data_IF_813279202199
#
_entry.id   IF_813279202199
#
_cell.length_a   1.000
_cell.length_b   1.000
_cell.length_c   1.000
_cell.angle_alpha   90.00
_cell.angle_beta   90.00
_cell.angle_gamma   90.00
#
_symmetry.space_group_name_H-M   'P 1'
#
loop_
_entity.id
_entity.type
_entity.pdbx_description
1 polymer ?
#
# COMPACT_ATOMS: atom_id res chain seq x y z
N UNK A 1 21.97 -3.27 -19.42
CA UNK A 1 20.95 -1.69 -19.84
C UNK A 1 20.43 -2.18 -17.99
N UNK A 2 20.36 -1.45 -17.37
CA UNK A 2 19.64 -0.92 -16.72
C UNK A 2 18.50 -0.24 -16.41
N UNK A 3 16.78 -0.90 -16.51
CA UNK A 3 15.80 -0.10 -16.94
C UNK A 3 15.78 1.09 -15.54
N UNK A 4 15.73 2.23 -16.08
CA UNK A 4 15.56 3.20 -15.58
C UNK A 4 14.27 3.91 -15.26
N UNK A 5 12.88 2.69 -15.47
CA UNK A 5 11.71 2.59 -15.00
C UNK A 5 12.24 1.87 -13.65
N UNK A 6 12.45 2.72 -12.27
CA UNK A 6 12.49 2.32 -10.84
C UNK A 6 11.76 3.49 -10.34
N UNK A 7 10.25 2.91 -9.66
CA UNK A 7 9.15 3.70 -8.88
C UNK A 7 8.70 2.79 -7.89
N UNK A 8 7.51 2.88 -7.95
CA UNK A 8 6.66 2.14 -6.95
C UNK A 8 7.11 -0.04 -7.40
N UNK A 9 7.17 0.17 -8.38
CA UNK A 9 7.15 -1.24 -9.21
C UNK A 9 8.98 -1.72 -9.19
N UNK A 10 9.73 -0.97 -8.39
CA UNK A 10 11.05 -1.35 -7.52
C UNK A 10 11.20 -3.07 -7.34
N UNK A 11 10.20 -3.12 -6.51
CA UNK A 11 10.22 -4.52 -5.50
C UNK A 11 9.50 -5.40 -6.80
N UNK A 12 9.06 -5.50 -7.91
CA UNK A 12 8.80 -6.31 -9.11
C UNK A 12 9.72 -6.16 -10.32
N UNK A 13 11.01 -5.20 -9.87
CA UNK A 13 11.83 -4.91 -10.88
C UNK A 13 12.36 -6.48 -11.38
N UNK A 14 12.01 -6.62 -12.22
CA UNK A 14 12.91 -7.95 -13.37
C UNK A 14 14.51 -7.71 -13.30
N UNK A 15 14.66 -6.75 -13.24
CA UNK A 15 16.80 -6.09 -12.94
C UNK A 15 16.61 -7.18 -11.63
N UNK A 16 16.02 -6.73 -10.82
CA UNK A 16 15.92 -7.45 -8.95
C UNK A 16 16.22 -8.07 -8.68
N UNK A 17 15.08 -9.00 -8.89
CA UNK A 17 14.17 -10.00 -8.47
C UNK A 17 13.97 -10.97 -9.47
N UNK A 18 14.01 -10.85 -10.71
CA UNK A 18 13.84 -11.67 -11.91
C UNK A 18 11.87 -12.21 -11.93
N UNK A 19 11.98 -12.79 -12.95
CA UNK A 19 10.65 -13.45 -13.33
C UNK A 19 10.26 -14.58 -12.00
N UNK A 20 10.85 -15.22 -10.95
CA UNK A 20 10.69 -15.87 -10.04
C UNK A 20 9.95 -15.22 -9.46
N UNK A 21 10.64 -14.16 -8.47
CA UNK A 21 9.96 -13.53 -7.85
C UNK A 21 8.93 -12.69 -8.03
N UNK A 22 8.62 -12.22 -9.10
CA UNK A 22 6.97 -11.84 -9.38
C UNK A 22 6.23 -13.00 -9.66
N UNK A 23 6.53 -14.16 -10.13
CA UNK A 23 5.17 -15.23 -10.02
C UNK A 23 4.98 -15.32 -8.63
N UNK A 24 6.38 -15.77 -7.35
CA UNK A 24 5.90 -15.66 -5.77
C UNK A 24 5.07 -14.85 -5.43
N UNK A 25 5.45 -13.53 -5.72
CA UNK A 25 4.48 -12.64 -5.15
C UNK A 25 3.42 -12.26 -6.17
N UNK A 26 2.72 -13.10 -6.98
CA UNK A 26 1.57 -13.12 -7.80
C UNK A 26 0.77 -14.12 -7.09
N UNK A 27 1.11 -14.84 -6.79
CA UNK A 27 0.86 -16.01 -5.68
C UNK A 27 0.67 -15.86 -4.47
N UNK A 28 1.30 -15.30 -3.94
CA UNK A 28 1.31 -14.74 -2.31
C UNK A 28 0.06 -13.68 -2.35
N UNK A 29 -0.10 -12.67 -3.30
CA UNK A 29 -1.45 -12.00 -3.29
C UNK A 29 -2.31 -12.44 -3.90
N UNK A 30 -2.28 -13.20 -4.75
CA UNK A 30 -3.35 -14.35 -5.12
C UNK A 30 -4.73 -15.08 -4.15
N UNK A 31 -3.54 -15.71 -3.03
CA UNK A 31 -3.59 -16.50 -2.11
C UNK A 31 -4.74 -16.09 -0.89
N UNK A 32 -3.94 -14.46 -0.92
CA UNK A 32 -4.26 -13.90 0.18
C UNK A 32 -5.72 -13.13 -0.36
N UNK A 33 -5.81 -12.92 -1.28
CA UNK A 33 -6.74 -12.39 -2.12
C UNK A 33 -7.94 -13.55 -1.95
N UNK A 34 -7.53 -14.43 -2.44
CA UNK A 34 -8.86 -15.82 -2.29
C UNK A 34 -9.40 -16.20 -0.74
N UNK A 35 -8.22 -16.30 0.08
CA UNK A 35 -8.75 -15.95 1.57
C UNK A 35 -9.39 -15.27 1.98
N UNK A 36 -9.08 -13.50 1.55
CA UNK A 36 -9.88 -12.65 1.97
C UNK A 36 -11.33 -12.38 1.23
N UNK A 37 -11.65 -13.12 0.02
CA UNK A 37 -12.77 -13.02 -0.42
C UNK A 37 -13.81 -14.21 0.29
N UNK A 38 -12.99 -15.65 0.39
CA UNK A 38 -13.36 -16.42 1.06
C UNK A 38 -14.32 -16.21 2.45
N UNK A 39 -13.44 -15.52 3.24
CA UNK A 39 -13.61 -14.85 4.55
C UNK A 39 -14.85 -13.84 4.38
N UNK A 40 -14.84 -12.78 2.91
CA UNK A 40 -15.69 -11.87 3.12
C UNK A 40 -17.19 -12.70 2.67
N UNK A 41 -17.09 -13.72 1.74
CA UNK A 41 -18.07 -14.76 1.18
C UNK A 41 -18.50 -15.49 2.34
N UNK A 42 -18.16 -16.07 3.32
CA UNK A 42 -18.57 -16.80 4.44
C UNK A 42 -19.63 -16.23 5.36
N UNK A 43 -19.69 -15.16 5.22
CA UNK A 43 -21.13 -14.17 6.03
C UNK A 43 -22.38 -15.14 5.63
N UNK A 44 -22.03 -15.65 6.89
CA UNK A 44 -23.54 -16.13 7.79
C UNK A 44 -24.17 -15.02 7.88
N UNK A 45 -25.35 -15.28 7.23
CA UNK A 45 -27.13 -14.15 7.87
C UNK A 45 -27.28 -13.62 9.25
N UNK A 46 -26.56 -13.22 9.93
CA UNK A 46 -26.26 -12.23 11.09
C UNK A 46 -25.70 -11.15 9.93
N UNK A 47 -26.66 -9.85 10.22
CA UNK A 47 -26.11 -8.65 9.18
C UNK A 47 -25.44 -7.43 10.33
N UNK A 48 -25.65 -7.99 11.81
CA UNK A 48 -25.23 -6.71 12.42
C UNK A 48 -24.08 -6.82 13.19
N UNK A 49 -22.69 -7.36 12.25
CA UNK A 49 -21.50 -7.17 12.57
C UNK A 49 -20.72 -7.28 11.18
N UNK A 50 -20.89 -6.62 10.02
CA UNK A 50 -19.97 -5.91 9.10
C UNK A 50 -19.25 -4.91 9.47
N UNK A 51 -17.39 -5.54 9.92
CA UNK A 51 -16.54 -4.93 10.36
C UNK A 51 -16.07 -4.08 9.29
N UNK A 52 -15.71 -2.82 8.57
CA UNK A 52 -15.70 -2.13 7.88
C UNK A 52 -13.89 -1.71 7.54
N UNK A 53 -13.27 -2.59 8.52
CA UNK A 53 -11.48 -3.05 7.72
C UNK A 53 -11.75 -4.32 7.38
N UNK A 54 -12.56 -5.27 7.10
CA UNK A 54 -12.37 -5.93 6.67
C UNK A 54 -12.54 -5.98 4.89
N UNK A 55 -13.83 -5.10 5.06
CA UNK A 55 -14.01 -4.64 3.57
C UNK A 55 -12.55 -3.81 2.73
N UNK A 56 -11.97 -2.98 3.82
CA UNK A 56 -11.19 -2.01 3.48
C UNK A 56 -9.85 -3.15 3.09
N UNK A 57 -9.43 -3.87 4.01
CA UNK A 57 -8.27 -4.95 4.11
C UNK A 57 -8.30 -5.59 2.54
N UNK A 58 -9.99 -6.03 2.15
CA UNK A 58 -9.91 -6.28 1.32
C UNK A 58 -9.74 -5.85 -0.37
N UNK A 59 -10.10 -4.57 -0.31
CA UNK A 59 -9.65 -3.53 -1.23
C UNK A 59 -8.47 -3.23 -1.37
N UNK A 60 -7.89 -3.27 -0.41
CA UNK A 60 -6.24 -3.25 -0.16
C UNK A 60 -5.62 -4.43 -1.01
N UNK A 61 -6.53 -5.30 -0.13
CA UNK A 61 -5.47 -7.08 -1.28
C UNK A 61 -5.52 -7.09 -2.50
N UNK A 62 -6.82 -6.74 -2.82
CA UNK A 62 -7.45 -6.99 -4.42
C UNK A 62 -6.91 -6.11 -5.32
N UNK A 63 -6.70 -5.05 -5.19
CA UNK A 63 -5.55 -3.71 -5.32
C UNK A 63 -4.77 -4.49 -5.29
N UNK A 64 -3.60 -4.34 -4.65
CA UNK A 64 -2.45 -4.95 -4.70
C UNK A 64 -2.26 -6.61 -5.74
N UNK A 65 -3.25 -7.43 -5.70
CA UNK A 65 -3.51 -8.87 -6.22
C UNK A 65 -3.98 -8.23 -7.75
N UNK A 66 -4.46 -7.43 -8.20
CA UNK A 66 -4.91 -6.88 -9.60
C UNK A 66 -3.76 -5.75 -10.43
N UNK A 67 -3.41 -5.00 -9.05
CA UNK A 67 -1.64 -4.32 -9.78
C UNK A 67 -1.12 -5.39 -10.04
N UNK A 68 -0.84 -6.37 -9.04
CA UNK A 68 0.33 -7.58 -9.71
C UNK A 68 0.21 -8.44 -10.62
N UNK A 69 -1.34 -8.97 -11.08
CA UNK A 69 -1.71 -9.42 -12.48
C UNK A 69 -1.23 -8.48 -13.72
N UNK A 70 -1.94 -6.84 -13.72
CA UNK A 70 -1.41 -6.26 -14.50
C UNK A 70 -0.42 -5.87 -14.70
N UNK A 71 0.71 -5.96 -13.78
CA UNK A 71 2.08 -5.52 -14.07
C UNK A 71 2.60 -7.69 -15.03
N UNK A 72 2.42 -8.35 -14.71
CA UNK A 72 2.59 -9.83 -14.96
C UNK A 72 2.33 -9.81 -16.43
N UNK A 73 1.20 -9.24 -16.91
CA UNK A 73 0.48 -9.07 -18.36
C UNK A 73 1.72 -8.40 -19.06
N UNK A 74 1.47 -6.88 -18.57
CA UNK A 74 2.39 -6.14 -19.03
C UNK A 74 3.42 -6.54 -19.62
N UNK A 75 4.23 -7.70 -18.75
CA UNK A 75 5.81 -8.09 -18.72
C UNK A 75 5.33 -9.52 -20.00
N UNK A 76 4.30 -10.24 -20.17
CA UNK A 76 3.84 -10.80 -21.15
C UNK A 76 3.78 -10.14 -22.06
N UNK A 77 3.48 -9.41 -22.45
CA UNK A 77 3.01 -8.53 -23.91
C UNK A 77 4.07 -7.92 -24.00
N UNK A 78 5.28 -7.44 -23.42
CA UNK A 78 6.59 -7.35 -23.65
C UNK A 78 6.96 -8.04 -24.42
N UNK A 79 7.38 -9.43 -23.37
CA UNK A 79 7.95 -10.49 -24.10
C UNK A 79 7.27 -11.01 -25.32
N UNK A 80 6.42 -10.90 -25.90
CA UNK A 80 5.76 -11.20 -26.85
C UNK A 80 5.83 -9.78 -28.35
N UNK A 81 5.87 -8.76 -27.82
CA UNK A 81 5.30 -7.82 -29.09
C UNK A 81 6.97 -6.91 -29.18
N UNK A 82 7.70 -7.06 -28.09
CA UNK A 82 9.11 -6.34 -27.87
C UNK A 82 8.59 -4.81 -27.54
N UNK A 83 7.29 -4.60 -27.68
CA UNK A 83 7.02 -3.29 -26.83
C UNK A 83 5.81 -3.08 -25.67
N UNK A 84 6.36 -2.06 -24.87
CA UNK A 84 5.18 -1.96 -23.60
C UNK A 84 4.26 -1.32 -23.53
N UNK A 85 3.00 -1.93 -23.05
CA UNK A 85 2.15 -1.39 -23.13
C UNK A 85 1.39 -0.47 -22.02
N UNK A 86 1.65 0.98 -22.25
CA UNK A 86 1.82 2.00 -20.88
C UNK A 86 0.50 1.72 -20.58
N UNK A 87 -0.18 1.82 -20.63
CA UNK A 87 -2.09 1.90 -20.04
C UNK A 87 -1.77 0.93 -18.98
N UNK A 88 -1.42 -0.31 -19.77
CA UNK A 88 -1.23 -1.75 -18.50
C UNK A 88 -0.09 -1.43 -17.39
N UNK A 89 0.77 -0.93 -17.66
CA UNK A 89 2.21 -0.61 -16.86
C UNK A 89 1.29 0.36 -15.96
N UNK A 90 0.80 1.91 -16.48
CA UNK A 90 0.45 2.99 -15.62
C UNK A 90 -0.62 2.37 -14.45
N UNK A 91 -2.10 1.57 -14.85
CA UNK A 91 -2.59 1.00 -14.14
C UNK A 91 -2.02 -0.24 -12.78
N UNK A 92 -1.38 -0.62 -13.63
CA UNK A 92 -0.61 -1.52 -12.57
C UNK A 92 0.08 -0.76 -11.54
N UNK A 93 0.96 0.07 -11.57
CA UNK A 93 1.37 1.33 -10.49
C UNK A 93 0.49 1.84 -9.88
N UNK A 94 -0.73 2.13 -10.44
CA UNK A 94 -1.72 2.83 -9.44
C UNK A 94 -2.45 2.55 -8.64
N UNK A 95 -2.69 1.35 -9.16
CA UNK A 95 -3.53 0.15 -8.11
C UNK A 95 -2.58 -0.21 -7.03
N UNK A 96 -1.30 -0.41 -7.32
CA UNK A 96 -0.29 -0.60 -6.48
C UNK A 96 0.00 0.00 -4.93
N UNK A 97 -0.03 1.33 -6.00
CA UNK A 97 -0.10 2.78 -4.99
C UNK A 97 -0.97 2.91 -4.04
N UNK A 98 -2.40 2.60 -4.99
CA UNK A 98 -3.66 2.67 -3.93
C UNK A 98 -3.70 1.58 -2.64
N UNK A 99 -3.24 0.60 -3.19
CA UNK A 99 -3.19 -0.46 -2.14
C UNK A 99 -2.05 -0.54 -0.67
N UNK A 100 -0.75 0.54 -1.28
CA UNK A 100 -0.14 0.90 0.08
C UNK A 100 -1.05 2.10 1.16
N UNK A 101 -1.18 3.22 0.06
CA UNK A 101 -2.09 4.05 1.13
C UNK A 101 -3.24 3.63 1.84
N UNK A 102 -4.18 2.52 1.24
CA UNK A 102 -4.96 2.05 1.86
C UNK A 102 -4.35 1.25 2.97
N UNK A 103 -3.49 0.25 2.55
CA UNK A 103 -3.29 -0.42 4.47
C UNK A 103 -2.94 0.78 5.33
N UNK A 104 -2.06 1.50 4.65
CA UNK A 104 -1.62 2.77 5.53
C UNK A 104 -2.96 3.28 6.19
N UNK A 105 -3.71 3.91 5.96
CA UNK A 105 -5.07 4.36 6.05
C UNK A 105 -5.72 3.09 7.47
N UNK A 106 -5.89 1.86 7.15
CA UNK A 106 -6.00 0.69 8.13
C UNK A 106 -4.99 0.81 9.05
N UNK A 107 -3.58 0.59 8.90
CA UNK A 107 -2.80 1.12 10.30
C UNK A 107 -2.81 2.34 11.39
N UNK A 108 -3.15 3.16 10.10
CA UNK A 108 -3.29 4.96 11.13
C UNK A 108 -4.39 4.41 11.90
N UNK A 109 -5.63 4.10 11.20
CA UNK A 109 -7.00 3.25 12.09
C UNK A 109 -6.79 3.02 13.94
N UNK A 110 -5.99 1.62 12.90
CA UNK A 110 -5.97 0.66 14.31
C UNK A 110 -4.59 1.51 15.36
N UNK A 111 -4.47 2.24 14.69
CA UNK A 111 -3.37 2.73 15.97
C UNK A 111 -3.87 3.82 17.16
N UNK A 112 -4.92 4.65 16.51
CA UNK A 112 -5.87 5.36 17.04
C UNK A 112 -6.95 4.37 18.01
N UNK A 113 -7.24 3.23 18.20
CA UNK A 113 -7.68 2.10 18.38
C UNK A 113 -9.05 2.10 18.10
N UNK A 114 -9.34 2.83 17.12
CA UNK A 114 -10.54 2.39 16.12
C UNK A 114 -10.34 1.13 15.37
N UNK A 115 -11.92 0.17 15.68
CA UNK A 115 -11.93 -0.54 15.22
C UNK A 115 -11.77 -2.04 16.44
N UNK A 116 -10.86 -1.58 17.17
CA UNK A 116 -10.53 -3.07 18.34
C UNK A 116 -11.46 -2.66 19.48
N UNK A 117 -11.88 -1.32 19.86
CA UNK A 117 -12.04 -0.44 21.14
C UNK A 117 -13.13 0.33 21.04
N UNK A 118 -13.41 1.03 20.03
CA UNK A 118 -14.18 2.07 19.20
C UNK A 118 -15.11 1.38 17.79
N UNK A 119 -16.36 1.04 17.71
CA UNK A 119 -17.23 1.28 16.10
C UNK A 119 -16.57 2.25 15.27
N UNK A 120 -15.97 1.82 14.06
CA UNK A 120 -15.67 2.34 13.44
C UNK A 120 -16.63 3.71 12.53
N UNK A 121 -17.15 4.73 12.56
CA UNK A 121 -17.57 5.64 11.90
C UNK A 121 -17.07 6.10 10.39
N UNK A 122 -17.80 6.24 9.52
CA UNK A 122 -17.22 7.41 8.72
C UNK A 122 -16.75 8.59 8.33
N UNK A 123 -17.13 9.22 9.75
CA UNK A 123 -16.47 10.35 9.95
C UNK A 123 -14.74 10.22 10.50
N UNK A 124 -14.23 9.11 10.79
CA UNK A 124 -13.17 8.41 11.08
C UNK A 124 -12.54 8.42 10.00
N UNK A 125 -12.81 7.77 9.20
CA UNK A 125 -12.83 7.29 7.51
C UNK A 125 -12.25 8.91 6.76
N UNK A 126 -12.88 9.35 7.06
CA UNK A 126 -12.72 10.81 6.35
C UNK A 126 -11.82 11.64 6.86
N UNK A 127 -11.66 12.00 8.64
CA UNK A 127 -10.67 12.10 8.61
C UNK A 127 -9.06 11.71 8.37
N UNK A 128 -9.19 10.79 8.41
CA UNK A 128 -7.43 9.93 8.25
C UNK A 128 -7.71 10.04 6.45
N UNK A 129 -8.70 9.88 5.58
CA UNK A 129 -8.27 10.70 3.97
C UNK A 129 -8.24 12.06 3.46
N UNK A 130 -8.54 12.72 4.54
CA UNK A 130 -8.27 13.74 4.28
C UNK A 130 -6.58 14.64 4.29
N UNK A 131 -5.75 13.33 4.91
CA UNK A 131 -4.59 13.56 5.84
C UNK A 131 -3.85 12.91 4.24
N UNK A 132 -4.42 11.62 3.91
CA UNK A 132 -3.71 10.15 2.78
C UNK A 132 -4.03 10.82 1.46
N UNK A 133 -5.55 11.77 1.06
CA UNK A 133 -5.59 11.34 0.14
C UNK A 133 -4.87 12.34 -1.07
N UNK A 134 -4.10 13.93 0.14
CA UNK A 134 -3.31 14.61 -0.75
C UNK A 134 -2.04 14.22 -0.62
N UNK A 135 -1.27 13.42 -0.12
CA UNK A 135 0.03 12.20 0.17
C UNK A 135 0.09 11.34 -1.26
N UNK A 136 -1.06 10.52 -1.27
CA UNK A 136 -1.69 10.11 -2.51
C UNK A 136 -1.36 10.68 -3.82
N UNK A 137 -2.05 11.77 -3.87
CA UNK A 137 -2.49 12.14 -5.06
C UNK A 137 -0.67 13.03 -5.16
N UNK A 138 -0.44 13.58 -4.62
CA UNK A 138 1.32 14.05 -4.34
C UNK A 138 2.19 12.74 -4.85
N UNK A 139 1.97 11.31 -4.70
CA UNK A 139 3.26 10.95 -4.76
C UNK A 139 2.19 9.87 -6.32
N UNK A 140 1.94 9.92 -6.85
CA UNK A 140 1.27 9.78 -7.79
C UNK A 140 1.28 10.70 -9.06
N UNK A 141 1.49 11.97 -9.04
CA UNK A 141 1.62 12.98 -9.64
C UNK A 141 3.19 12.56 -9.98
N UNK A 142 3.70 12.60 -8.93
CA UNK A 142 5.74 12.50 -8.66
C UNK A 142 6.02 11.30 -9.53
N UNK A 143 5.45 9.81 -9.30
CA UNK A 143 5.67 8.76 -10.01
C UNK A 143 5.29 8.87 -11.69
N UNK A 144 3.87 9.67 -12.14
CA UNK A 144 3.54 9.67 -13.47
C UNK A 144 4.30 11.11 -13.82
N UNK A 145 4.83 12.27 -13.05
CA UNK A 145 5.84 12.88 -14.11
C UNK A 145 7.13 12.64 -14.22
N UNK A 146 7.88 11.46 -13.29
CA UNK A 146 8.78 10.87 -13.19
C UNK A 146 9.24 10.01 -14.79
N UNK A 147 7.59 9.71 -14.78
CA UNK A 147 7.78 8.63 -16.45
C UNK A 147 7.91 9.20 -17.47
N UNK A 148 7.21 10.37 -17.67
CA UNK A 148 6.86 11.10 -18.37
C UNK A 148 7.90 12.42 -18.80
N UNK A 149 9.08 12.86 -17.91
CA UNK A 149 10.08 14.07 -18.11
C UNK A 149 10.52 13.03 -19.06
N UNK A 150 10.83 13.86 -20.26
CA UNK A 150 11.86 13.15 -21.33
C UNK A 150 13.32 13.76 -21.16
N UNK A 151 13.52 14.42 -19.77
CA UNK A 151 15.36 14.77 -19.61
C UNK A 151 15.46 13.44 -18.47
N UNK A 152 14.79 12.61 -18.08
CA UNK A 152 15.12 11.37 -17.17
C UNK A 152 15.35 10.25 -17.98
N UNK A 153 15.15 10.19 -19.55
CA UNK A 153 15.73 9.05 -20.15
C UNK A 153 17.21 8.89 -20.21
N UNK A 154 17.96 9.26 -19.42
CA UNK A 154 19.16 10.07 -19.66
C UNK A 154 20.01 9.86 -18.51
N UNK A 155 19.77 9.94 -17.17
CA UNK A 155 19.98 10.19 -15.94
C UNK A 155 19.35 9.25 -14.89
N UNK A 156 20.31 8.43 -14.90
CA UNK A 156 20.22 7.22 -13.14
C UNK A 156 19.02 7.74 -11.72
N UNK A 157 19.33 8.74 -11.81
CA UNK A 157 18.98 9.52 -10.42
C UNK A 157 17.14 9.66 -10.30
N UNK A 158 16.50 8.68 -9.36
CA UNK A 158 15.60 8.37 -8.73
C UNK A 158 15.21 9.78 -8.53
N UNK A 159 13.54 9.55 -8.95
CA UNK A 159 12.64 10.35 -8.37
C UNK A 159 12.80 11.10 -7.09
N UNK A 160 13.14 10.14 -6.33
CA UNK A 160 13.30 10.74 -5.20
C UNK A 160 14.90 11.29 -5.01
N UNK A 161 15.45 11.33 -5.54
CA UNK A 161 16.53 12.28 -5.28
C UNK A 161 16.53 13.96 -5.51
N UNK A 162 15.48 14.36 -5.43
CA UNK A 162 14.63 15.43 -5.74
C UNK A 162 14.19 15.96 -4.40
N UNK A 163 14.51 17.48 -4.42
CA UNK A 163 13.82 18.07 -3.22
C UNK A 163 12.76 18.26 -3.19
N UNK A 164 11.66 17.32 -3.71
CA UNK A 164 10.33 16.94 -3.54
C UNK A 164 9.97 15.88 -3.24
N UNK A 165 11.16 14.74 -3.61
CA UNK A 165 11.46 13.21 -2.51
C UNK A 165 11.95 13.74 -1.35
N UNK A 166 12.63 14.52 -0.97
CA UNK A 166 13.25 14.37 0.27
C UNK A 166 11.52 15.15 0.94
N UNK A 167 10.66 15.84 0.58
CA UNK A 167 9.73 16.53 1.04
C UNK A 167 8.70 14.82 1.01
N UNK A 168 8.34 13.95 0.52
CA UNK A 168 7.85 13.18 0.62
C UNK A 168 8.11 11.82 1.85
N UNK A 169 9.87 11.96 2.22
CA UNK A 169 10.30 10.88 2.91
C UNK A 169 10.23 11.75 4.27
N UNK A 170 10.04 13.01 4.05
CA UNK A 170 9.86 13.80 5.65
C UNK A 170 8.25 13.49 6.20
N UNK A 171 7.68 13.55 5.19
CA UNK A 171 6.27 13.29 5.26
C UNK A 171 6.29 11.80 5.80
N UNK A 172 6.62 10.91 5.03
CA UNK A 172 6.39 9.92 5.75
C UNK A 172 7.14 9.33 6.86
N UNK A 173 7.91 9.94 7.71
CA UNK A 173 8.54 9.81 8.68
C UNK A 173 7.78 10.41 9.73
N UNK A 174 7.02 12.20 9.48
CA UNK A 174 5.78 12.27 9.93
C UNK A 174 4.80 11.58 10.48
N UNK A 175 4.01 10.86 8.96
CA UNK A 175 3.60 9.51 9.53
C UNK A 175 3.72 8.55 10.07
N UNK A 176 5.02 8.40 10.09
CA UNK A 176 5.51 6.65 11.20
C UNK A 176 5.27 7.52 12.73
N UNK A 177 5.76 9.03 12.73
CA UNK A 177 6.16 9.23 14.00
C UNK A 177 4.54 9.39 14.77
N UNK A 178 3.39 9.78 13.99
CA UNK A 178 2.06 9.64 13.91
C UNK A 178 1.62 8.61 14.54
N UNK A 179 1.57 7.78 13.77
CA UNK A 179 1.24 6.31 13.84
C UNK A 179 1.88 5.80 15.27
N UNK A 180 3.41 5.88 16.02
CA UNK A 180 3.37 5.75 16.81
C UNK A 180 3.16 6.44 17.90
N UNK A 181 3.11 7.81 17.77
CA UNK A 181 2.21 8.69 18.86
C UNK A 181 0.71 7.93 19.21
N UNK A 182 0.22 7.83 18.21
CA UNK A 182 -1.45 7.68 18.34
C UNK A 182 -1.43 5.55 19.16
N UNK A 183 -0.32 4.93 18.60
CA UNK A 183 -0.43 3.58 19.56
C UNK A 183 -0.06 3.38 20.55
N UNK A 184 1.07 4.40 21.19
CA UNK A 184 1.37 5.05 22.76
C UNK A 184 0.58 5.22 23.29
N UNK A 185 -0.67 5.85 22.97
CA UNK A 185 -1.80 6.79 23.18
C UNK A 185 -2.48 5.42 23.43
N UNK A 186 -3.27 5.02 22.63
CA UNK A 186 -4.32 3.73 22.31
C UNK A 186 -4.00 3.14 23.72
N UNK A 187 -2.28 2.07 23.40
CA UNK A 187 -1.47 1.20 24.73
C UNK A 187 -2.23 1.87 25.97
N UNK A 188 -1.79 3.02 26.48
CA UNK A 188 -2.18 3.40 27.57
C UNK A 188 -3.32 3.47 27.98
N UNK A 189 -4.37 4.17 27.04
CA UNK A 189 -5.38 4.19 27.63
C UNK A 189 -6.27 2.62 27.45
N UNK A 190 -5.98 1.61 26.63
CA UNK A 190 -6.12 0.21 27.23
C UNK A 190 -6.27 -0.43 28.15
N UNK A 191 -7.25 -0.41 29.06
CA UNK A 191 -6.93 -1.41 30.31
C UNK A 191 -7.58 -2.91 30.15
N UNK A 192 -7.85 -3.40 28.90
CA UNK A 192 -7.92 -4.74 28.86
C UNK A 192 -6.65 -5.58 28.05
N UNK A 193 -6.16 -6.23 28.72
CA UNK A 193 -5.22 -7.16 28.59
C UNK A 193 -4.69 -7.58 27.45
N UNK A 194 -5.69 -8.43 26.62
CA UNK A 194 -4.95 -9.26 25.45
C UNK A 194 -4.90 -7.97 24.17
N UNK A 195 -5.70 -6.80 24.27
CA UNK A 195 -6.03 -5.61 23.11
C UNK A 195 -4.64 -4.99 23.40
N UNK A 196 -4.29 -4.64 25.07
CA UNK A 196 -2.66 -4.19 25.25
C UNK A 196 -2.00 -5.11 24.50
N UNK A 197 -1.50 -5.96 24.73
CA UNK A 197 -1.19 -7.11 24.41
C UNK A 197 -0.52 -7.10 22.40
N UNK A 198 -2.14 -6.95 21.62
CA UNK A 198 -1.97 -6.58 20.38
C UNK A 198 -1.26 -5.41 20.19
N UNK A 199 -1.17 -4.44 20.52
CA UNK A 199 -0.71 -3.07 20.45
C UNK A 199 0.84 -2.88 20.39
N UNK A 200 0.89 -3.56 21.76
CA UNK A 200 2.46 -3.79 21.88
C UNK A 200 3.11 -4.66 21.22
N UNK A 201 2.97 -5.61 20.61
CA UNK A 201 3.61 -6.52 19.85
C UNK A 201 3.42 -6.34 18.50
N UNK A 202 1.95 -6.35 17.49
CA UNK A 202 1.50 -6.39 16.16
C UNK A 202 1.64 -4.99 15.74
N UNK A 203 1.29 -3.67 16.95
CA UNK A 203 1.57 -2.79 16.41
C UNK A 203 2.75 -2.27 16.20
N UNK A 204 4.08 -2.62 16.56
CA UNK A 204 5.39 -2.27 16.45
C UNK A 204 5.92 -3.41 15.10
N UNK A 205 5.13 -4.28 14.62
CA UNK A 205 5.74 -5.23 13.46
C UNK A 205 4.80 -4.45 12.36
N UNK A 206 3.91 -3.54 12.49
CA UNK A 206 2.87 -3.05 11.19
C UNK A 206 3.79 -1.46 11.23
N UNK A 207 5.17 -1.32 12.33
CA UNK A 207 5.44 0.06 11.85
C UNK A 207 6.61 -0.25 10.62
N UNK A 208 6.82 -1.38 10.70
CA UNK A 208 7.42 -1.39 9.40
C UNK A 208 7.09 -1.46 7.83
N UNK A 209 5.72 -1.40 8.02
CA UNK A 209 5.14 -0.91 6.53
C UNK A 209 4.87 0.16 6.48
N UNK A 210 5.81 1.25 6.98
CA UNK A 210 6.03 2.40 6.90
C UNK A 210 7.62 2.52 6.68
N UNK A 211 8.23 1.69 6.49
CA UNK A 211 9.48 1.78 5.81
C UNK A 211 9.75 1.14 4.40
N UNK A 212 8.43 0.23 4.05
CA UNK A 212 8.20 -0.15 2.41
C UNK A 212 7.78 1.08 1.91
N UNK A 213 7.17 2.86 2.45
CA UNK A 213 6.74 3.13 1.69
C UNK A 213 8.14 3.70 1.25
N UNK A 214 7.74 4.91 -0.42
CA UNK A 214 8.83 5.33 -0.96
C UNK A 214 9.86 6.36 -0.30
#
# INVERSE_FOLDING_TARGET
MTNVKMGFLSEFSFDRVGPIGVYIFMGVYSFLAACQLMALMKRSTSAKTQHPIRLMLGICVGAAAIGTLSFLLNTLWYAYHGEDQDNLYMAAKLLKAGSKYTLLAILLLLARGRCISVPLHGRDLLQEARVLVPLYIASVTLEVWGEFAQSRTYTTDSVYRTVIGDIIICIDIALLVLYLRNLCRSWSAETDTPKRNFYRTWGLIYAGAFLLLP
#
